data_IF_418480855585
#
_entry.id   IF_418480855585
#
_cell.length_a   1.000
_cell.length_b   1.000
_cell.length_c   1.000
_cell.angle_alpha   90.00
_cell.angle_beta   90.00
_cell.angle_gamma   90.00
#
_symmetry.space_group_name_H-M   'P 1'
#
loop_
_entity.id
_entity.type
_entity.pdbx_description
1 polymer ?
#
# COMPACT_ATOMS: atom_id res chain seq x y z
N UNK A 1 2.23 -9.56 0.10
CA UNK A 1 1.66 -8.25 -1.30
C UNK A 1 3.38 -7.42 -0.73
N UNK A 2 4.14 -7.07 -2.18
CA UNK A 2 5.28 -6.59 -2.37
C UNK A 2 4.61 -4.89 -3.47
N UNK A 3 4.89 -3.86 -3.07
CA UNK A 3 4.50 -2.47 -3.64
C UNK A 3 5.51 -2.53 -4.32
N UNK A 4 5.74 -2.52 -5.77
CA UNK A 4 6.73 -2.35 -6.73
C UNK A 4 7.34 -0.33 -6.61
N UNK A 5 8.37 0.22 -7.03
CA UNK A 5 8.11 1.57 -7.06
C UNK A 5 7.82 1.89 -8.67
N UNK A 6 6.85 2.87 -8.14
CA UNK A 6 6.04 3.73 -9.68
C UNK A 6 6.90 4.33 -9.92
N UNK A 7 6.68 4.86 -11.55
CA UNK A 7 6.99 5.70 -12.34
C UNK A 7 6.13 6.93 -12.19
N UNK A 8 6.22 7.82 -12.75
CA UNK A 8 5.56 9.09 -13.39
C UNK A 8 4.50 9.36 -12.55
N UNK A 9 4.86 9.25 -10.59
CA UNK A 9 4.08 9.77 -10.14
C UNK A 9 3.80 11.23 -9.78
N UNK A 10 5.04 12.01 -10.09
CA UNK A 10 4.79 13.36 -10.28
C UNK A 10 3.16 13.77 -11.55
N UNK A 11 3.84 13.27 -12.65
CA UNK A 11 2.73 13.41 -13.61
C UNK A 11 1.23 12.92 -13.48
N UNK A 12 1.02 11.22 -12.83
CA UNK A 12 -0.26 10.98 -12.39
C UNK A 12 -0.59 11.76 -11.02
N UNK A 13 0.06 12.87 -10.35
CA UNK A 13 -0.25 13.62 -9.51
C UNK A 13 -1.29 14.82 -10.35
N UNK A 14 -0.27 15.66 -11.05
CA UNK A 14 -0.93 16.63 -12.31
C UNK A 14 -1.84 16.11 -12.62
N UNK A 15 -2.16 14.88 -13.33
CA UNK A 15 -3.30 14.30 -13.99
C UNK A 15 -4.79 13.72 -13.18
N UNK A 16 -4.49 13.36 -11.92
CA UNK A 16 -5.37 13.24 -10.77
C UNK A 16 -5.80 14.83 -10.83
N UNK A 17 -5.33 15.90 -10.33
CA UNK A 17 -5.60 17.06 -10.15
C UNK A 17 -6.17 18.14 -11.31
N UNK A 18 -6.00 17.90 -12.27
CA UNK A 18 -6.50 18.05 -13.78
C UNK A 18 -7.71 17.12 -13.93
N UNK A 19 -8.25 16.27 -13.57
CA UNK A 19 -9.24 15.57 -13.89
C UNK A 19 -10.55 15.92 -12.45
N UNK A 20 -9.77 16.18 -11.99
CA UNK A 20 -10.94 16.59 -10.65
C UNK A 20 -11.33 17.48 -10.08
N UNK A 21 -10.43 18.62 -10.66
CA UNK A 21 -10.80 20.14 -10.47
C UNK A 21 -12.03 20.52 -11.59
N UNK A 22 -13.29 20.65 -11.21
CA UNK A 22 -14.65 21.31 -11.79
C UNK A 22 -14.15 22.36 -12.46
N UNK A 23 -13.51 22.87 -12.66
CA UNK A 23 -12.54 24.52 -13.41
C UNK A 23 -11.97 23.72 -14.58
N UNK A 24 -11.14 22.92 -14.45
CA UNK A 24 -10.48 22.04 -15.50
C UNK A 24 -11.27 21.75 -16.44
N UNK A 25 -10.62 22.13 -18.10
CA UNK A 25 -11.02 22.02 -19.27
C UNK A 25 -11.39 20.01 -19.11
N UNK A 26 -10.21 19.61 -18.57
CA UNK A 26 -10.41 18.43 -18.64
C UNK A 26 -10.93 17.46 -17.46
N UNK A 27 -12.23 17.64 -16.48
CA UNK A 27 -12.99 17.40 -15.57
C UNK A 27 -13.39 16.44 -15.85
N UNK A 28 -13.48 15.08 -15.26
CA UNK A 28 -14.32 13.96 -15.75
C UNK A 28 -13.41 13.17 -16.55
N UNK A 29 -12.57 13.75 -16.81
CA UNK A 29 -11.64 13.19 -18.19
C UNK A 29 -10.80 12.03 -17.96
N UNK A 30 -11.02 10.67 -16.71
CA UNK A 30 -10.23 9.68 -16.24
C UNK A 30 -9.81 9.21 -17.53
N UNK A 31 -8.48 8.48 -16.91
CA UNK A 31 -7.57 7.04 -17.36
C UNK A 31 -8.29 6.18 -17.32
N UNK A 32 -8.19 5.91 -18.60
CA UNK A 32 -8.23 3.88 -18.55
C UNK A 32 -7.24 2.84 -17.83
N UNK A 33 -7.58 2.33 -17.55
CA UNK A 33 -6.36 1.35 -16.51
C UNK A 33 -5.01 1.24 -17.38
N UNK A 34 -5.23 1.02 -18.94
CA UNK A 34 -3.63 0.85 -19.56
C UNK A 34 -3.32 2.18 -19.68
N UNK A 35 -3.92 3.21 -19.64
CA UNK A 35 -3.36 4.53 -19.65
C UNK A 35 -2.61 4.56 -17.99
N UNK A 36 -3.19 4.25 -17.40
CA UNK A 36 -2.60 4.54 -15.73
C UNK A 36 -1.31 3.64 -15.64
N UNK A 37 -1.56 2.28 -16.33
CA UNK A 37 -0.37 1.53 -16.07
C UNK A 37 0.64 1.84 -16.89
N UNK A 38 0.39 2.27 -17.84
CA UNK A 38 1.13 2.95 -18.88
C UNK A 38 2.43 3.96 -18.35
N UNK A 39 1.41 4.87 -17.60
CA UNK A 39 2.15 5.97 -16.64
C UNK A 39 2.92 5.32 -15.43
N UNK A 40 2.21 4.49 -14.59
CA UNK A 40 2.81 4.00 -13.36
C UNK A 40 3.42 2.72 -13.51
N UNK A 41 3.71 1.65 -14.34
CA UNK A 41 4.45 0.99 -14.23
C UNK A 41 5.79 0.87 -13.75
N UNK A 42 6.83 -0.21 -13.09
CA UNK A 42 7.87 -0.12 -12.57
C UNK A 42 8.73 -0.25 -13.75
N UNK A 43 10.05 -0.13 -13.45
CA UNK A 43 11.09 0.12 -14.74
C UNK A 43 11.61 -1.23 -15.30
N UNK A 44 11.30 -1.84 -16.03
CA UNK A 44 11.84 -3.38 -16.29
C UNK A 44 13.30 -3.65 -15.48
N UNK A 45 14.25 -2.24 -14.89
CA UNK A 45 14.76 -3.07 -14.01
C UNK A 45 14.66 -3.33 -12.91
N UNK A 46 13.63 -2.37 -12.36
CA UNK A 46 12.99 -2.95 -11.34
C UNK A 46 12.11 -4.07 -10.67
N UNK A 47 11.58 -4.39 -12.20
CA UNK A 47 10.92 -5.53 -11.99
C UNK A 47 11.77 -6.80 -12.11
N UNK A 48 12.87 -6.79 -12.87
CA UNK A 48 14.17 -7.99 -13.11
C UNK A 48 15.03 -7.64 -11.94
N UNK A 49 14.98 -6.71 -11.08
CA UNK A 49 15.98 -6.96 -9.66
C UNK A 49 14.92 -7.75 -8.95
N UNK A 50 13.68 -7.62 -8.50
CA UNK A 50 12.92 -7.99 -7.72
C UNK A 50 12.25 -9.21 -8.41
N UNK A 51 12.46 -9.79 -9.44
CA UNK A 51 12.20 -10.99 -10.05
C UNK A 51 13.41 -12.30 -9.22
N UNK A 52 14.60 -11.57 -9.66
CA UNK A 52 16.01 -12.02 -9.60
C UNK A 52 16.06 -12.35 -8.21
N UNK A 53 15.53 -11.30 -7.11
CA UNK A 53 15.86 -11.66 -5.25
C UNK A 53 14.15 -12.82 -5.51
N UNK A 54 13.26 -12.67 -5.73
CA UNK A 54 12.70 -13.69 -5.17
C UNK A 54 12.80 -15.27 -5.44
N UNK A 55 13.13 -15.11 -6.95
CA UNK A 55 13.80 -16.51 -7.05
C UNK A 55 15.17 -17.18 -6.46
N UNK A 56 15.72 -16.30 -5.91
CA UNK A 56 17.16 -16.40 -5.43
C UNK A 56 16.68 -17.01 -3.80
N UNK A 57 15.15 -16.50 -3.33
CA UNK A 57 14.61 -17.69 -1.88
C UNK A 57 13.90 -17.97 -2.33
N UNK A 58 13.61 -19.16 -3.29
CA UNK A 58 12.60 -19.91 -3.95
C UNK A 58 11.52 -19.83 -4.08
N UNK A 59 11.17 -17.98 -4.68
CA UNK A 59 9.40 -17.43 -4.87
C UNK A 59 9.42 -17.99 -6.31
N UNK A 60 8.51 -19.16 -6.79
CA UNK A 60 8.13 -19.19 -8.27
C UNK A 60 6.36 -18.55 -8.65
N UNK A 61 5.85 -18.72 -7.58
CA UNK A 61 4.59 -18.34 -8.18
C UNK A 61 4.51 -16.64 -7.53
N UNK A 62 4.54 -16.13 -8.14
CA UNK A 62 4.33 -14.91 -7.80
C UNK A 62 2.67 -14.20 -9.16
N UNK A 63 1.88 -13.76 -8.90
CA UNK A 63 0.92 -12.65 -9.45
C UNK A 63 0.96 -11.34 -9.73
N UNK A 64 1.35 -10.87 -10.73
CA UNK A 64 0.97 -9.42 -10.64
C UNK A 64 -1.08 -8.86 -10.92
N UNK A 65 -0.58 -7.11 -10.96
CA UNK A 65 -2.06 -6.78 -10.91
C UNK A 65 -1.78 -6.21 -12.27
N UNK A 66 -2.82 -5.44 -12.91
CA UNK A 66 -2.62 -4.69 -14.20
C UNK A 66 -2.46 -3.82 -14.37
N UNK A 67 -1.79 -2.99 -13.34
CA UNK A 67 -1.04 -2.02 -13.14
C UNK A 67 0.33 -2.29 -12.97
N UNK A 68 1.12 -3.71 -12.62
CA UNK A 68 2.20 -4.31 -12.82
C UNK A 68 2.78 -3.57 -11.63
N UNK A 69 2.69 -2.78 -10.85
CA UNK A 69 3.22 -2.27 -9.73
C UNK A 69 2.99 -2.66 -8.72
N UNK A 70 1.96 -3.25 -8.46
CA UNK A 70 1.88 -4.97 -6.92
C UNK A 70 2.41 -6.55 -7.28
N UNK A 71 2.67 -6.74 -6.53
CA UNK A 71 3.20 -8.47 -6.71
C UNK A 71 2.83 -8.86 -5.31
N UNK A 72 2.02 -10.26 -5.62
CA UNK A 72 1.73 -10.94 -4.72
C UNK A 72 1.83 -12.63 -4.91
N UNK A 73 2.73 -13.07 -3.89
CA UNK A 73 3.40 -13.70 -4.12
C UNK A 73 3.38 -14.85 -2.42
N UNK A 74 3.72 -16.11 -2.59
CA UNK A 74 3.02 -17.54 -1.13
C UNK A 74 4.38 -17.32 -0.77
N UNK A 75 4.84 -17.07 0.58
CA UNK A 75 6.35 -17.20 0.71
C UNK A 75 6.48 -17.03 2.55
N UNK A 76 6.79 -17.82 3.38
CA UNK A 76 7.25 -17.59 4.40
C UNK A 76 8.18 -16.29 4.21
N UNK A 77 7.71 -15.26 5.16
CA UNK A 77 7.76 -13.93 4.86
C UNK A 77 9.24 -13.74 5.93
N UNK A 78 9.34 -14.33 6.92
CA UNK A 78 10.62 -14.82 7.74
C UNK A 78 12.28 -14.99 7.31
N UNK A 79 11.86 -15.74 5.99
CA UNK A 79 12.80 -16.18 5.43
C UNK A 79 13.40 -14.55 4.38
N UNK A 80 11.85 -14.09 3.92
CA UNK A 80 12.46 -12.87 2.56
C UNK A 80 13.33 -11.48 3.59
N UNK A 81 12.73 -11.46 4.78
CA UNK A 81 12.63 -10.31 5.42
C UNK A 81 13.42 -10.42 7.00
N UNK A 82 14.80 -10.28 6.52
CA UNK A 82 15.32 -10.58 7.97
C UNK A 82 15.16 -9.45 8.96
N UNK A 83 14.52 -10.01 10.59
CA UNK A 83 13.66 -9.08 11.54
C UNK A 83 12.65 -9.35 11.55
N UNK A 84 12.04 -10.04 10.64
CA UNK A 84 10.18 -9.91 10.70
C UNK A 84 10.21 -10.90 11.53
N UNK A 85 8.75 -11.17 12.57
CA UNK A 85 8.34 -12.46 13.16
C UNK A 85 7.10 -12.56 13.65
N UNK A 86 6.50 -13.54 12.59
CA UNK A 86 5.10 -13.01 12.38
C UNK A 86 4.21 -14.02 13.71
N UNK A 87 3.04 -13.11 14.03
CA UNK A 87 2.58 -13.77 14.67
C UNK A 87 0.84 -13.63 14.78
N UNK A 88 0.23 -14.70 15.30
CA UNK A 88 -1.27 -14.83 15.00
C UNK A 88 -2.00 -13.83 16.30
N UNK A 89 -2.53 -12.89 16.05
CA UNK A 89 -3.42 -12.02 16.63
C UNK A 89 -5.20 -12.36 16.33
N UNK A 90 -5.31 -12.33 17.66
CA UNK A 90 -6.77 -12.88 17.77
C UNK A 90 -7.69 -11.70 18.61
N UNK A 91 -9.07 -11.29 17.61
CA UNK A 91 -9.75 -10.31 18.50
C UNK A 91 -11.19 -10.39 17.95
N UNK A 92 -12.29 -10.65 18.81
CA UNK A 92 -13.51 -11.24 18.43
C UNK A 92 -13.29 -12.18 17.19
N UNK A 93 -13.91 -12.35 16.12
CA UNK A 93 -14.29 -13.26 14.90
C UNK A 93 -13.24 -12.94 13.79
N UNK A 94 -11.93 -11.71 14.61
CA UNK A 94 -11.17 -11.85 13.37
C UNK A 94 -9.78 -11.95 13.77
N UNK A 95 -8.96 -12.54 12.96
CA UNK A 95 -7.99 -13.72 13.09
C UNK A 95 -6.19 -12.25 12.13
N UNK A 96 -5.51 -11.81 12.78
CA UNK A 96 -4.42 -10.92 11.64
C UNK A 96 -3.42 -11.39 11.77
N UNK A 97 -1.91 -11.89 10.92
CA UNK A 97 -1.31 -12.11 11.07
C UNK A 97 -0.10 -10.44 11.18
N UNK A 98 0.83 -10.29 11.84
CA UNK A 98 1.23 -9.32 12.01
C UNK A 98 2.72 -9.62 12.76
N UNK A 99 3.59 -9.10 12.45
CA UNK A 99 4.97 -8.86 12.88
C UNK A 99 5.43 -7.62 13.78
N UNK A 100 5.08 -8.19 15.38
CA UNK A 100 5.72 -6.40 15.92
C UNK A 100 7.49 -5.77 16.39
N UNK A 101 8.08 -6.83 15.60
CA UNK A 101 9.47 -6.48 15.28
C UNK A 101 9.51 -6.09 13.52
N UNK A 102 10.35 -4.83 13.86
CA UNK A 102 10.59 -4.40 12.46
C UNK A 102 11.79 -5.10 11.76
N UNK A 103 11.43 -4.93 9.85
CA UNK A 103 12.11 -6.04 9.49
C UNK A 103 12.84 -5.06 8.75
N UNK A 104 13.84 -5.71 7.82
CA UNK A 104 14.95 -4.90 7.05
C UNK A 104 14.80 -5.66 5.57
N UNK A 105 14.73 -4.55 4.39
CA UNK A 105 14.79 -4.55 2.82
C UNK A 105 16.08 -4.57 2.94
N UNK A 106 16.91 -5.37 1.65
CA UNK A 106 18.14 -5.39 1.12
C UNK A 106 18.21 -3.80 0.42
N UNK A 107 19.41 -3.65 0.83
CA UNK A 107 19.82 -2.19 -0.09
C UNK A 107 19.28 -2.35 -1.29
N UNK A 108 19.48 -3.32 -1.91
CA UNK A 108 20.00 -3.67 -3.49
C UNK A 108 18.39 -3.38 -3.60
N UNK A 109 17.41 -3.35 -2.92
CA UNK A 109 16.25 -3.67 -3.43
C UNK A 109 15.48 -2.01 -3.13
N UNK A 110 15.84 -1.11 -2.08
CA UNK A 110 15.29 -0.12 -1.61
C UNK A 110 14.97 0.87 -2.48
N UNK A 111 15.69 0.80 -3.67
CA UNK A 111 15.17 1.47 -5.17
C UNK A 111 13.91 1.05 -5.65
N UNK A 112 14.00 -0.02 -5.98
CA UNK A 112 12.87 -0.50 -6.32
C UNK A 112 11.24 -1.40 -5.68
N UNK A 113 10.90 -0.98 -4.45
CA UNK A 113 10.09 -1.02 -3.51
C UNK A 113 10.29 0.39 -2.76
N UNK A 114 8.64 0.35 -2.68
CA UNK A 114 8.52 1.71 -2.03
C UNK A 114 7.84 1.79 -0.60
N UNK A 115 6.98 0.54 0.07
CA UNK A 115 7.05 -0.05 1.04
C UNK A 115 6.45 -1.40 0.84
N UNK A 116 6.77 -2.56 1.97
CA UNK A 116 6.67 -3.42 1.99
C UNK A 116 5.63 -3.89 3.32
N UNK A 117 5.00 -3.24 3.30
CA UNK A 117 3.94 -3.91 4.64
C UNK A 117 3.41 -5.32 3.40
N UNK A 118 4.21 -6.55 4.47
CA UNK A 118 3.91 -7.81 3.43
C UNK A 118 2.79 -7.72 4.56
N UNK A 119 1.26 -7.42 3.72
CA UNK A 119 0.24 -7.73 4.12
C UNK A 119 0.48 -9.87 3.77
N UNK A 120 0.90 -10.31 5.38
CA UNK A 120 0.51 -11.65 5.31
C UNK A 120 -1.14 -11.94 5.19
N UNK A 121 -1.70 -11.82 3.98
CA UNK A 121 -2.90 -12.53 3.85
C UNK A 121 -3.11 -13.93 4.43
N UNK A 122 -3.96 -13.81 6.13
CA UNK A 122 -4.43 -14.86 5.72
C UNK A 122 -5.22 -14.89 4.99
N UNK A 123 -6.00 -15.93 4.41
CA UNK A 123 -7.07 -16.21 3.73
C UNK A 123 -8.35 -16.26 4.47
N UNK A 124 -8.78 -14.86 4.60
CA UNK A 124 -9.95 -14.89 5.95
C UNK A 124 -10.24 -13.39 5.16
N UNK A 125 -11.72 -13.54 4.03
CA UNK A 125 -12.40 -12.12 4.07
C UNK A 125 -11.76 -10.53 4.21
N UNK A 126 -11.69 -10.21 3.52
CA UNK A 126 -11.76 -8.37 3.60
C UNK A 126 -10.42 -7.45 3.38
N UNK A 127 -10.11 -6.32 2.57
CA UNK A 127 -9.08 -5.39 2.29
C UNK A 127 -9.16 -4.88 3.30
N UNK A 128 -7.61 -4.37 3.29
CA UNK A 128 -6.94 -3.56 4.04
C UNK A 128 -6.16 -2.57 2.99
N UNK A 129 -5.97 -2.00 2.33
CA UNK A 129 -5.15 -1.28 1.86
C UNK A 129 -4.58 0.08 2.23
N UNK A 130 -3.94 0.38 3.44
CA UNK A 130 -3.36 1.50 4.10
C UNK A 130 -2.56 2.51 3.02
N UNK A 131 -2.97 3.56 2.69
CA UNK A 131 -2.04 4.49 2.01
C UNK A 131 -1.27 5.50 2.38
N UNK A 132 -0.12 5.29 2.23
CA UNK A 132 1.07 6.34 2.60
C UNK A 132 0.79 7.16 3.95
N UNK A 133 1.96 7.44 5.08
CA UNK A 133 2.15 8.50 5.69
C UNK A 133 2.08 8.59 6.96
N UNK A 134 2.83 8.58 7.89
CA UNK A 134 3.29 7.64 9.50
C UNK A 134 1.88 6.56 9.80
N UNK A 135 2.20 5.99 10.30
CA UNK A 135 2.01 5.09 11.36
C UNK A 135 2.59 5.87 13.17
N UNK A 136 1.56 7.01 13.02
CA UNK A 136 1.23 7.95 14.26
C UNK A 136 -0.01 6.35 15.18
N UNK A 137 0.53 5.47 16.32
CA UNK A 137 -0.52 4.83 16.89
C UNK A 137 -1.19 5.64 17.72
N UNK A 138 -2.37 6.05 16.84
CA UNK A 138 -2.99 7.13 17.66
C UNK A 138 -4.36 6.40 18.46
N UNK A 139 -4.79 5.73 19.65
CA UNK A 139 -6.13 4.96 19.23
C UNK A 139 -7.34 5.09 19.39
N UNK A 140 -8.02 5.00 18.78
CA UNK A 140 -9.43 5.26 18.03
C UNK A 140 -10.51 3.96 18.39
N UNK A 141 -11.42 4.30 19.71
CA UNK A 141 -12.31 3.67 19.92
C UNK A 141 -13.57 4.18 19.33
N UNK A 142 -14.05 2.27 19.26
CA UNK A 142 -14.76 2.05 18.08
C UNK A 142 -16.29 2.80 18.47
N UNK A 143 -16.73 3.48 18.06
CA UNK A 143 -18.30 4.01 18.15
C UNK A 143 -19.12 3.39 16.48
N UNK A 144 -19.99 2.59 16.75
CA UNK A 144 -21.01 1.93 15.52
C UNK A 144 -22.04 3.21 15.72
N UNK A 145 -21.84 3.28 14.35
CA UNK A 145 -22.58 4.62 13.22
C UNK A 145 -22.30 4.88 11.91
N UNK A 146 -23.40 4.54 11.23
CA UNK A 146 -23.61 4.60 10.03
C UNK A 146 -23.51 5.91 9.62
N UNK A 147 -22.06 5.94 8.51
CA UNK A 147 -22.22 7.82 7.87
C UNK A 147 -21.81 7.32 6.56
N UNK A 148 -22.19 7.93 5.45
CA UNK A 148 -22.33 8.46 4.58
C UNK A 148 -21.35 9.86 4.33
N UNK A 149 -20.29 9.48 3.16
CA UNK A 149 -19.43 10.68 2.25
C UNK A 149 -18.90 11.79 3.29
N UNK A 150 -18.34 12.34 2.49
CA UNK A 150 -17.52 13.42 2.66
C UNK A 150 -16.20 13.23 2.69
N UNK A 151 -15.52 13.51 1.52
CA UNK A 151 -14.10 14.13 2.11
C UNK A 151 -13.98 15.44 1.88
N UNK A 152 -13.98 15.95 3.30
CA UNK A 152 -12.94 17.89 3.27
C UNK A 152 -11.93 17.72 3.21
N UNK A 153 -11.34 18.78 2.73
CA UNK A 153 -10.00 19.49 2.74
C UNK A 153 -8.81 19.33 3.98
N UNK A 154 -8.15 19.54 4.59
CA UNK A 154 -7.10 19.51 5.00
C UNK A 154 -6.71 21.19 5.40
N UNK A 155 -7.34 21.41 6.22
CA UNK A 155 -6.89 22.68 6.56
C UNK A 155 -5.77 23.05 8.01
N UNK A 156 -4.67 23.55 8.10
CA UNK A 156 -3.76 23.65 8.91
C UNK A 156 -3.72 24.39 10.35
N UNK A 157 -4.68 23.90 11.12
CA UNK A 157 -4.26 23.84 12.40
C UNK A 157 -4.79 23.11 13.56
N UNK A 158 -3.92 22.96 14.65
CA UNK A 158 -3.89 21.98 15.21
C UNK A 158 -5.08 21.48 15.55
N UNK A 159 -5.17 20.37 16.08
CA UNK A 159 -6.90 19.77 16.64
C UNK A 159 -6.23 19.75 18.38
N UNK A 160 -6.35 19.99 18.91
CA UNK A 160 -7.13 19.86 20.43
C UNK A 160 -8.31 19.05 20.40
N UNK A 161 -8.44 18.36 20.71
CA UNK A 161 -9.41 17.36 21.30
C UNK A 161 -10.49 18.04 22.75
N UNK A 162 -11.62 18.35 22.96
CA UNK A 162 -11.86 18.66 24.23
C UNK A 162 -12.37 17.69 24.85
N UNK A 163 -12.20 17.67 26.00
CA UNK A 163 -12.43 16.86 27.42
C UNK A 163 -13.73 16.60 27.34
N UNK A 164 -14.71 15.43 28.34
CA UNK A 164 -15.94 15.29 28.45
C UNK A 164 -16.73 16.08 29.18
N UNK A 165 -17.91 16.64 29.49
CA UNK A 165 -18.32 17.10 30.54
C UNK A 165 -19.77 15.88 30.85
#
# INVERSE_FOLDING_TARGET
>A
TLALRQQGTARLARLVRAVSDPRSPRYGRFLSLEQLRDLVQPSPATLMTVLKWLRGHGVESCSSVATLDFLQCHITAERLLPGAEFHRYLKDQRSVVRSPLPYTIPKDLAEHVDFGTVCVGVQAAQSLCCLRYRCKVEHCPARRGHLRGWCGQPSAHGLSCPGPS
#
